data_IF_586644766778
#
_entry.id   IF_586644766778
#
_cell.length_a   1.000
_cell.length_b   1.000
_cell.length_c   1.000
_cell.angle_alpha   90.00
_cell.angle_beta   90.00
_cell.angle_gamma   90.00
#
_symmetry.space_group_name_H-M   'P 1'
#
loop_
_entity.id
_entity.type
_entity.pdbx_description
1 polymer ?
#
# COMPACT_ATOMS: atom_id res chain seq x y z
N UNK A 1 -23.11 30.57 -6.94
CA UNK A 1 -22.60 29.10 -7.44
C UNK A 1 -20.82 29.38 -7.80
N UNK A 2 -20.17 28.98 -6.55
CA UNK A 2 -18.66 29.51 -7.25
C UNK A 2 -18.45 28.19 -8.27
N UNK A 3 -18.01 27.97 -9.36
CA UNK A 3 -17.89 26.91 -10.59
C UNK A 3 -16.47 26.64 -10.19
N UNK A 4 -16.85 25.54 -9.66
CA UNK A 4 -14.72 24.71 -9.98
C UNK A 4 -14.72 24.03 -11.14
N UNK A 5 -13.74 24.16 -11.91
CA UNK A 5 -13.34 23.75 -13.32
C UNK A 5 -12.32 22.78 -12.60
N UNK A 6 -12.47 21.39 -13.04
CA UNK A 6 -11.49 20.53 -13.04
C UNK A 6 -10.94 20.14 -14.46
N UNK A 7 -9.18 19.83 -14.41
CA UNK A 7 -8.44 19.41 -15.29
C UNK A 7 -8.16 17.77 -15.14
N UNK A 8 -9.37 16.80 -15.64
CA UNK A 8 -8.82 15.56 -16.06
C UNK A 8 -7.57 15.20 -16.82
N UNK A 9 -7.03 14.28 -16.31
CA UNK A 9 -5.65 13.47 -16.96
C UNK A 9 -5.69 11.80 -16.74
N UNK A 10 -5.37 11.14 -17.86
CA UNK A 10 -5.58 9.79 -17.42
C UNK A 10 -3.87 9.66 -16.82
N UNK A 11 -4.19 9.25 -15.51
CA UNK A 11 -2.47 8.72 -15.03
C UNK A 11 -2.59 7.31 -14.56
N UNK A 12 -3.79 6.71 -14.26
CA UNK A 12 -3.10 5.31 -13.85
C UNK A 12 -3.78 4.11 -14.58
N UNK A 13 -2.96 3.46 -15.17
CA UNK A 13 -3.21 2.05 -15.74
C UNK A 13 -4.06 0.96 -15.44
N UNK A 14 -4.50 -0.01 -16.16
CA UNK A 14 -5.27 -0.82 -15.85
C UNK A 14 -5.02 -1.78 -15.03
N UNK A 15 -3.62 -2.13 -15.36
CA UNK A 15 -2.69 -3.48 -14.82
C UNK A 15 -2.39 -2.90 -13.51
N UNK A 16 -2.09 -1.45 -13.14
CA UNK A 16 -1.47 -1.35 -11.92
C UNK A 16 -2.71 -1.42 -10.87
N UNK A 17 -4.11 -0.75 -11.49
CA UNK A 17 -4.86 -0.58 -10.92
C UNK A 17 -5.84 -1.91 -9.91
N UNK A 18 -5.42 -2.92 -11.06
CA UNK A 18 -5.73 -4.12 -10.88
C UNK A 18 -5.13 -4.81 -9.61
N UNK A 19 -3.70 -4.80 -10.20
CA UNK A 19 -2.52 -4.97 -8.73
C UNK A 19 -2.86 -4.64 -7.78
N UNK A 20 -3.03 -2.95 -7.63
CA UNK A 20 -3.31 -2.42 -6.02
C UNK A 20 -4.35 -2.94 -5.74
N UNK A 21 -5.97 -2.84 -6.34
CA UNK A 21 -7.00 -3.94 -6.09
C UNK A 21 -6.82 -5.16 -5.53
N UNK A 22 -6.36 -5.80 -6.11
CA UNK A 22 -5.52 -7.40 -5.76
C UNK A 22 -5.12 -6.99 -4.41
N UNK A 23 -3.91 -6.59 -4.60
CA UNK A 23 -2.66 -6.38 -3.04
C UNK A 23 -3.67 -5.53 -1.75
N UNK A 24 -4.49 -5.08 -1.92
CA UNK A 24 -5.23 -4.22 -0.72
C UNK A 24 -6.47 -5.33 0.08
N UNK A 25 -7.27 -6.04 -1.78
CA UNK A 25 -7.99 -6.80 -1.36
C UNK A 25 -6.98 -8.07 -0.49
N UNK A 26 -6.22 -8.60 -0.70
CA UNK A 26 -5.19 -9.93 -0.06
C UNK A 26 -5.20 -9.54 1.43
N UNK A 27 -4.39 -8.33 1.57
CA UNK A 27 -4.01 -7.61 2.82
C UNK A 27 -5.45 -7.25 3.64
N UNK A 28 -6.63 -6.91 3.04
CA UNK A 28 -7.72 -7.17 3.98
C UNK A 28 -8.01 -8.67 4.57
N UNK A 29 -8.09 -9.30 3.51
CA UNK A 29 -8.20 -10.48 3.83
C UNK A 29 -7.27 -11.10 4.87
N UNK A 30 -5.94 -11.22 4.97
CA UNK A 30 -5.18 -11.36 5.83
C UNK A 30 -5.43 -11.31 7.17
N UNK A 31 -5.79 -9.63 7.56
CA UNK A 31 -5.76 -8.58 8.37
C UNK A 31 -6.99 -9.92 8.75
N UNK A 32 -8.15 -10.04 8.20
CA UNK A 32 -9.39 -10.59 9.06
C UNK A 32 -9.45 -11.74 9.03
N UNK A 33 -8.39 -12.94 8.56
CA UNK A 33 -7.68 -14.25 8.91
C UNK A 33 -7.31 -14.48 10.30
N UNK A 34 -6.53 -13.26 10.73
CA UNK A 34 -5.89 -13.34 12.04
C UNK A 34 -6.78 -12.64 13.30
N UNK A 35 -7.31 -12.15 12.77
CA UNK A 35 -8.65 -11.41 13.74
C UNK A 35 -9.83 -12.69 13.83
N UNK A 36 -9.90 -13.04 12.84
CA UNK A 36 -10.86 -14.03 13.15
C UNK A 36 -10.54 -15.83 13.97
N UNK A 37 -9.39 -15.80 13.57
CA UNK A 37 -8.33 -16.77 14.35
C UNK A 37 -8.40 -16.19 16.07
N UNK A 38 -8.91 -15.24 16.24
CA UNK A 38 -8.56 -15.35 17.96
C UNK A 38 -9.74 -15.22 18.74
N UNK A 39 -11.06 -15.62 17.71
CA UNK A 39 -12.06 -15.51 18.16
C UNK A 39 -12.90 -17.24 17.73
N UNK A 40 -11.95 -18.11 17.63
CA UNK A 40 -12.09 -19.53 17.46
C UNK A 40 -11.32 -20.51 18.95
N UNK A 41 -11.90 -21.30 19.46
CA UNK A 41 -11.15 -22.15 20.39
C UNK A 41 -10.14 -23.04 19.12
N UNK A 42 -8.67 -23.33 20.14
CA UNK A 42 -7.92 -24.42 19.48
C UNK A 42 -8.43 -25.77 18.79
N UNK A 43 -8.20 -25.85 17.49
CA UNK A 43 -8.85 -26.60 16.95
C UNK A 43 -9.09 -26.52 15.12
N UNK A 44 -9.96 -27.70 14.85
CA UNK A 44 -9.72 -27.84 13.43
C UNK A 44 -10.46 -26.06 12.90
N UNK A 45 -11.42 -25.45 13.56
CA UNK A 45 -11.57 -23.86 12.54
C UNK A 45 -10.31 -22.91 12.52
N UNK A 46 -9.70 -23.14 13.65
CA UNK A 46 -8.06 -22.09 14.00
C UNK A 46 -7.05 -23.07 12.97
N UNK A 47 -6.96 -23.91 12.74
CA UNK A 47 -5.83 -24.27 11.56
C UNK A 47 -6.08 -24.29 10.38
N UNK A 48 -7.85 -24.13 9.99
CA UNK A 48 -8.28 -24.00 8.48
C UNK A 48 -8.11 -22.27 8.47
N UNK A 49 -7.93 -21.44 9.26
CA UNK A 49 -8.04 -19.83 9.45
C UNK A 49 -6.42 -19.85 8.97
N UNK A 50 -5.82 -20.34 9.64
CA UNK A 50 -3.94 -20.30 9.53
C UNK A 50 -3.63 -20.90 8.28
N UNK A 51 -4.65 -22.13 7.34
CA UNK A 51 -3.80 -22.41 6.50
C UNK A 51 -4.99 -21.74 5.27
N UNK A 52 -5.80 -20.88 5.46
CA UNK A 52 -6.70 -19.68 4.38
C UNK A 52 -5.40 -18.48 4.60
N UNK A 53 -4.62 -18.07 5.85
CA UNK A 53 -3.80 -17.24 5.77
C UNK A 53 -3.08 -17.27 4.68
N UNK A 54 -2.19 -18.52 5.34
CA UNK A 54 -0.87 -18.62 4.10
C UNK A 54 -1.20 -18.98 2.97
N UNK A 55 -2.27 -19.41 2.42
CA UNK A 55 -2.78 -19.57 0.98
C UNK A 55 -3.35 -17.77 0.24
N UNK A 56 -3.74 -16.79 1.36
CA UNK A 56 -4.24 -15.63 1.36
C UNK A 56 -2.56 -14.76 0.83
N UNK A 57 -1.72 -15.17 1.59
CA UNK A 57 -0.31 -14.85 1.75
C UNK A 57 0.59 -15.05 0.47
N UNK A 58 0.47 -16.18 -0.25
CA UNK A 58 1.05 -16.60 -1.32
C UNK A 58 0.31 -15.31 -2.23
N UNK A 59 -1.17 -15.83 -2.39
CA UNK A 59 -1.62 -14.52 -3.63
C UNK A 59 -1.06 -13.13 -3.05
N UNK A 60 -0.64 -12.76 -1.83
CA UNK A 60 -0.14 -11.40 -1.65
C UNK A 60 1.23 -11.34 -2.35
N UNK A 61 1.58 -13.06 -2.11
CA UNK A 61 3.74 -13.15 -2.48
C UNK A 61 3.23 -12.54 -4.16
N UNK A 62 2.46 -12.89 -4.97
CA UNK A 62 2.21 -13.04 -6.34
C UNK A 62 1.73 -11.51 -6.43
N UNK A 63 0.99 -11.08 -6.27
CA UNK A 63 0.88 -9.76 -6.15
C UNK A 63 1.97 -8.49 -6.14
N UNK A 64 2.88 -9.00 -5.01
CA UNK A 64 3.38 -8.04 -4.32
C UNK A 64 4.89 -8.14 -5.72
N UNK A 65 5.00 -9.49 -6.23
CA UNK A 65 6.15 -9.71 -7.52
C UNK A 65 5.36 -9.41 -8.32
N UNK A 66 4.04 -8.99 -8.85
CA UNK A 66 3.50 -8.34 -10.36
C UNK A 66 3.95 -6.77 -10.05
N UNK A 67 3.25 -6.42 -8.63
CA UNK A 67 3.54 -4.44 -8.65
C UNK A 67 5.03 -4.43 -8.60
N UNK A 68 6.04 -5.43 -7.93
CA UNK A 68 7.33 -5.34 -8.08
C UNK A 68 8.37 -5.06 -9.93
N UNK A 69 7.29 -5.95 -10.20
CA UNK A 69 7.83 -5.90 -11.78
C UNK A 69 7.36 -4.92 -12.56
N UNK A 70 6.00 -4.50 -11.90
CA UNK A 70 5.46 -3.05 -13.18
C UNK A 70 5.82 -2.34 -12.31
N UNK A 71 6.62 -1.91 -11.53
CA UNK A 71 7.32 -0.85 -11.07
C UNK A 71 8.60 -0.46 -11.44
N UNK A 72 9.05 -1.41 -12.96
CA UNK A 72 10.45 -1.25 -13.32
C UNK A 72 10.01 -1.27 -14.94
N UNK A 73 8.52 -2.33 -15.28
CA UNK A 73 8.60 -2.16 -16.71
C UNK A 73 7.53 -1.06 -17.08
N UNK A 74 6.51 -1.05 -16.50
CA UNK A 74 5.14 -0.48 -16.33
C UNK A 74 5.16 1.13 -16.82
N UNK A 75 4.08 1.54 -16.66
CA UNK A 75 3.71 3.29 -17.30
C UNK A 75 4.37 4.07 -16.34
N UNK A 76 4.57 5.08 -17.00
CA UNK A 76 5.50 6.48 -16.53
C UNK A 76 5.34 6.29 -14.70
N UNK A 77 3.88 6.61 -14.48
CA UNK A 77 3.68 6.65 -13.31
C UNK A 77 3.48 5.58 -11.92
N UNK A 78 3.38 4.19 -12.81
CA UNK A 78 4.11 3.06 -11.93
C UNK A 78 5.13 2.77 -11.49
N UNK A 79 6.23 3.58 -12.43
CA UNK A 79 7.95 3.15 -12.10
C UNK A 79 7.99 3.73 -10.83
N UNK A 80 9.40 3.31 -10.59
CA UNK A 80 9.66 3.13 -9.20
C UNK A 80 10.40 4.84 -9.15
N UNK A 81 10.91 5.19 -10.33
CA UNK A 81 11.77 6.27 -10.55
C UNK A 81 11.22 7.73 -10.56
N UNK A 82 9.58 7.16 -11.15
CA UNK A 82 8.53 8.60 -10.68
C UNK A 82 8.05 8.89 -9.48
N UNK A 83 8.82 8.09 -8.29
CA UNK A 83 8.82 8.04 -6.66
C UNK A 83 9.56 8.43 -6.06
N UNK A 84 10.81 8.56 -6.85
CA UNK A 84 12.35 8.81 -5.87
C UNK A 84 12.31 10.53 -6.23
N UNK A 85 12.16 11.26 -5.17
CA UNK A 85 12.48 12.16 -5.02
C UNK A 85 13.36 12.95 -3.68
N UNK A 86 14.33 12.24 -3.34
CA UNK A 86 15.46 12.16 -2.12
C UNK A 86 15.63 13.93 -2.19
N UNK A 87 15.98 14.66 -3.00
CA UNK A 87 15.54 16.23 -2.38
C UNK A 87 14.73 16.56 -1.92
N UNK A 88 13.75 16.64 -2.41
CA UNK A 88 12.06 16.76 -1.51
C UNK A 88 12.14 16.20 -0.51
N UNK A 89 12.54 14.87 -0.43
CA UNK A 89 12.06 14.18 1.14
C UNK A 89 13.22 15.22 2.50
N UNK A 90 14.24 15.17 1.69
CA UNK A 90 15.22 15.58 2.81
C UNK A 90 15.13 17.45 2.79
N UNK A 91 14.43 18.03 2.35
CA UNK A 91 13.93 19.73 2.20
C UNK A 91 13.12 19.36 3.11
N UNK A 92 12.02 18.46 3.09
CA UNK A 92 10.57 18.30 3.78
C UNK A 92 10.91 18.23 5.45
N UNK A 93 11.90 16.84 5.93
CA UNK A 93 12.32 17.07 7.40
C UNK A 93 13.22 18.05 7.50
N UNK A 94 14.49 18.67 6.79
CA UNK A 94 15.04 19.75 7.61
C UNK A 94 14.30 21.04 7.49
N UNK A 95 13.86 21.24 6.84
CA UNK A 95 12.87 22.85 6.94
C UNK A 95 11.33 22.41 7.25
N UNK A 96 10.98 21.58 7.55
CA UNK A 96 9.46 21.19 7.88
C UNK A 96 8.56 21.56 7.28
N UNK A 97 8.86 21.64 6.26
CA UNK A 97 8.35 21.96 4.82
C UNK A 97 7.19 20.76 4.02
N UNK A 98 6.10 20.94 4.59
CA UNK A 98 5.11 19.37 4.13
C UNK A 98 4.71 20.22 2.88
N UNK A 99 4.66 21.56 2.09
CA UNK A 99 4.01 21.84 0.87
C UNK A 99 5.14 21.45 0.09
N UNK A 100 4.41 20.43 -0.42
CA UNK A 100 4.49 19.76 -2.18
C UNK A 100 2.94 20.62 -3.22
N UNK A 101 3.86 20.74 -4.22
CA UNK A 101 3.12 21.43 -5.02
C UNK A 101 2.29 20.13 -5.80
N UNK A 102 0.79 20.04 -5.83
CA UNK A 102 0.15 19.02 -6.49
C UNK A 102 0.97 18.89 -7.88
N UNK A 103 0.68 17.39 -8.01
CA UNK A 103 0.80 17.01 -9.46
C UNK A 103 0.15 15.63 -9.89
N UNK A 104 0.25 15.15 -11.04
CA UNK A 104 -0.76 14.21 -11.33
C UNK A 104 0.70 12.83 -11.32
N UNK A 105 -0.15 12.18 -10.92
CA UNK A 105 0.54 10.70 -10.06
C UNK A 105 0.59 10.92 -8.54
N UNK A 106 2.22 10.48 -8.14
CA UNK A 106 2.11 10.24 -6.62
C UNK A 106 2.49 11.76 -6.04
N UNK A 107 2.09 11.68 -4.69
CA UNK A 107 2.12 13.08 -4.18
C UNK A 107 4.02 13.28 -3.80
N UNK A 108 4.43 14.24 -4.06
CA UNK A 108 6.09 13.86 -3.93
C UNK A 108 6.65 13.47 -2.32
N UNK A 109 5.68 13.97 -1.49
CA UNK A 109 6.15 13.53 -0.29
C UNK A 109 5.76 12.38 0.31
N UNK A 110 4.10 12.10 -0.06
CA UNK A 110 3.74 10.59 0.12
C UNK A 110 4.19 9.64 -0.98
N UNK A 111 5.55 9.80 -1.72
CA UNK A 111 6.05 9.03 -2.67
C UNK A 111 6.89 7.91 -1.82
N UNK A 112 8.27 9.10 -0.91
CA UNK A 112 9.08 8.26 0.50
C UNK A 112 8.34 7.23 1.36
N UNK A 113 6.99 7.49 1.71
CA UNK A 113 6.10 6.64 2.40
C UNK A 113 5.86 4.99 1.97
N UNK A 114 5.28 5.60 0.53
CA UNK A 114 4.97 3.94 -0.24
C UNK A 114 6.44 3.47 -0.32
N UNK A 115 7.77 3.85 -0.74
CA UNK A 115 8.62 2.69 -1.17
C UNK A 115 9.04 2.05 0.55
N UNK A 116 8.57 2.95 1.25
CA UNK A 116 9.04 2.47 2.92
C UNK A 116 8.07 1.42 2.82
N UNK A 117 6.53 1.51 2.79
CA UNK A 117 5.77 0.17 2.41
C UNK A 117 5.94 -0.63 1.87
N UNK A 118 6.51 -0.65 0.50
CA UNK A 118 7.26 -1.41 -0.65
C UNK A 118 7.82 -2.42 -0.09
N UNK A 119 9.44 -2.02 0.42
CA UNK A 119 10.10 -2.34 1.34
C UNK A 119 9.55 -3.56 2.86
N UNK A 120 8.62 -2.57 3.70
CA UNK A 120 7.82 -3.45 4.44
C UNK A 120 6.98 -4.88 3.79
N UNK A 121 6.38 -4.37 2.76
CA UNK A 121 5.56 -5.67 2.44
C UNK A 121 6.50 -7.34 2.07
N UNK A 122 7.98 -6.46 1.45
CA UNK A 122 8.83 -7.30 0.81
C UNK A 122 8.91 -8.05 1.74
N UNK A 123 9.64 -7.80 3.04
CA UNK A 123 10.10 -7.88 4.67
C UNK A 123 8.75 -8.89 4.60
N UNK A 124 8.04 -8.28 4.70
CA UNK A 124 6.57 -9.59 5.33
C UNK A 124 6.18 -10.69 4.25
N UNK A 125 6.51 -10.66 3.14
CA UNK A 125 6.40 -11.95 2.62
C UNK A 125 7.70 -12.68 2.36
N UNK A 126 8.62 -12.19 2.55
CA UNK A 126 9.96 -13.13 3.42
C UNK A 126 9.82 -14.11 4.24
N UNK A 127 9.24 -13.06 5.11
CA UNK A 127 9.03 -13.77 6.76
C UNK A 127 7.89 -14.62 6.92
N UNK A 128 6.74 -14.44 6.25
CA UNK A 128 5.84 -14.84 5.77
C UNK A 128 6.09 -16.37 5.53
N UNK A 129 6.65 -16.10 3.64
CA UNK A 129 6.88 -17.39 3.64
C UNK A 129 7.99 -18.39 4.17
N UNK A 130 8.84 -17.95 5.26
CA UNK A 130 9.87 -18.92 5.88
C UNK A 130 8.84 -19.25 7.27
N UNK A 131 7.64 -18.69 8.00
CA UNK A 131 6.58 -19.20 8.85
C UNK A 131 6.16 -20.18 8.56
N UNK A 132 5.77 -20.07 6.99
CA UNK A 132 4.86 -21.37 6.55
C UNK A 132 5.83 -22.35 6.41
N UNK A 133 6.75 -22.13 6.03
CA UNK A 133 7.59 -23.72 5.94
C UNK A 133 8.03 -23.77 7.03
N UNK A 134 8.49 -22.77 8.96
CA UNK A 134 9.18 -23.67 9.54
C UNK A 134 8.02 -24.36 10.21
N UNK A 135 6.23 -24.02 10.81
CA UNK A 135 5.98 -24.19 11.36
C UNK A 135 4.82 -24.80 10.92
N UNK A 136 4.34 -24.61 9.49
CA UNK A 136 3.25 -25.31 8.97
C UNK A 136 4.03 -26.12 7.84
N UNK A 137 5.17 -26.76 7.61
CA UNK A 137 5.84 -27.41 6.45
C UNK A 137 4.89 -26.96 5.31
N UNK A 138 4.62 -25.80 4.84
CA UNK A 138 4.29 -25.49 3.57
C UNK A 138 4.92 -24.53 2.87
N UNK A 139 4.90 -24.40 1.62
CA UNK A 139 5.53 -23.68 0.32
C UNK A 139 6.43 -23.89 0.14
N UNK A 140 6.88 -23.51 -0.76
CA UNK A 140 8.43 -23.36 -1.41
C UNK A 140 9.84 -23.43 -0.75
N UNK A 141 9.77 -22.70 -0.01
CA UNK A 141 10.77 -22.39 1.38
C UNK A 141 11.00 -23.87 2.50
N UNK A 142 9.93 -24.57 2.18
CA UNK A 142 9.83 -25.66 3.43
C UNK A 142 11.38 -27.08 3.15
N UNK A 143 11.34 -26.94 1.90
CA UNK A 143 12.58 -27.84 1.79
C UNK A 143 13.97 -27.40 1.93
N UNK A 144 14.04 -25.82 2.37
CA UNK A 144 15.28 -25.40 2.25
C UNK A 144 15.53 -25.33 3.87
N UNK A 145 14.66 -24.82 4.97
CA UNK A 145 14.57 -23.76 6.33
C UNK A 145 13.42 -24.58 6.92
N UNK A 146 12.62 -25.67 6.60
CA UNK A 146 11.58 -26.09 7.54
C UNK A 146 11.64 -26.92 8.58
N UNK A 147 13.11 -27.86 8.05
CA UNK A 147 13.94 -28.37 9.58
C UNK A 147 14.72 -27.47 10.21
N UNK A 148 14.63 -26.12 10.82
CA UNK A 148 15.38 -24.81 10.88
C UNK A 148 14.45 -24.64 12.19
N UNK A 149 13.76 -24.91 13.25
CA UNK A 149 13.03 -24.13 14.12
C UNK A 149 13.82 -23.01 15.03
N UNK A 150 15.25 -22.71 14.64
CA UNK A 150 15.61 -21.67 15.37
C UNK A 150 15.45 -20.42 14.57
N UNK A 151 14.85 -20.35 13.78
CA UNK A 151 14.74 -19.57 12.78
C UNK A 151 12.68 -18.76 13.40
N UNK A 152 12.38 -19.39 13.77
CA UNK A 152 11.22 -19.32 13.54
C UNK A 152 11.06 -17.70 14.64
N UNK A 153 11.80 -18.08 16.15
CA UNK A 153 11.82 -16.36 16.75
C UNK A 153 11.98 -15.54 15.68
N UNK A 154 13.21 -15.53 14.98
CA UNK A 154 14.29 -14.53 14.11
C UNK A 154 12.85 -13.74 13.02
N UNK A 155 12.32 -14.80 12.83
CA UNK A 155 11.41 -14.55 11.47
C UNK A 155 9.54 -13.83 11.93
N UNK A 156 9.42 -14.65 13.15
CA UNK A 156 8.09 -14.18 13.48
C UNK A 156 8.04 -12.10 13.93
N UNK A 157 8.58 -12.03 15.22
CA UNK A 157 9.11 -11.39 15.71
C UNK A 157 8.98 -9.88 14.70
N UNK A 158 9.50 -10.21 13.51
CA UNK A 158 9.72 -8.83 12.73
C UNK A 158 8.22 -8.89 11.90
N UNK A 159 7.79 -10.43 11.36
CA UNK A 159 6.31 -10.47 10.98
C UNK A 159 5.55 -9.72 11.90
N UNK A 160 5.05 -10.05 12.72
CA UNK A 160 3.88 -9.65 13.82
C UNK A 160 4.38 -7.83 13.84
N UNK A 161 5.30 -7.40 13.87
CA UNK A 161 5.78 -5.75 13.99
C UNK A 161 5.66 -5.26 13.04
N UNK A 162 6.07 -5.73 11.82
CA UNK A 162 5.27 -5.12 10.73
C UNK A 162 3.86 -5.24 10.19
N UNK A 163 3.39 -6.25 10.83
CA UNK A 163 1.57 -6.43 10.68
C UNK A 163 1.48 -5.23 11.29
N UNK A 164 1.83 -4.74 12.84
CA UNK A 164 1.21 -3.58 13.07
C UNK A 164 1.43 -1.88 12.64
N UNK A 165 2.62 -2.12 12.14
CA UNK A 165 3.15 -0.82 11.33
C UNK A 165 2.43 -0.66 9.83
N UNK A 166 2.12 -2.03 9.05
CA UNK A 166 1.21 -1.68 8.13
C UNK A 166 -0.65 -1.79 8.70
N UNK A 167 -1.16 -2.21 9.38
CA UNK A 167 -2.38 -1.86 10.10
C UNK A 167 -2.38 -0.14 10.70
N UNK A 168 -1.45 0.22 11.12
CA UNK A 168 -1.23 1.62 10.98
C UNK A 168 -1.50 2.51 9.83
N UNK A 169 -0.71 2.03 8.99
CA UNK A 169 -0.52 2.37 7.41
C UNK A 169 -1.95 2.15 7.14
N UNK A 170 -2.39 1.19 7.09
CA UNK A 170 -3.75 1.85 5.91
C UNK A 170 -5.03 2.22 6.67
N UNK A 171 -4.76 2.31 8.17
CA UNK A 171 -5.91 3.29 8.62
C UNK A 171 -5.48 4.55 8.26
N UNK A 172 -4.24 5.17 8.56
CA UNK A 172 -3.80 6.37 7.79
C UNK A 172 -4.08 6.89 6.58
N UNK A 173 -3.46 5.67 5.72
CA UNK A 173 -3.91 5.63 4.47
C UNK A 173 -5.24 6.52 4.16
N UNK A 174 -6.01 5.34 4.35
CA UNK A 174 -7.76 5.41 4.05
C UNK A 174 -8.13 7.13 4.58
N UNK A 175 -7.49 7.25 5.80
CA UNK A 175 -7.79 8.46 6.61
C UNK A 175 -7.24 9.95 5.41
N UNK A 176 -5.80 10.02 5.06
CA UNK A 176 -5.48 10.75 4.71
C UNK A 176 -5.93 10.89 3.17
N UNK A 177 -6.45 9.86 2.64
CA UNK A 177 -7.45 9.72 0.92
C UNK A 177 -8.88 10.57 1.39
N UNK A 178 -9.55 10.54 2.52
CA UNK A 178 -10.86 10.64 2.91
C UNK A 178 -10.50 12.19 3.78
N UNK A 179 -10.01 12.76 4.04
CA UNK A 179 -9.00 13.78 4.49
C UNK A 179 -9.06 14.47 3.46
N UNK A 180 -8.02 14.04 1.96
CA UNK A 180 -7.62 14.93 0.65
C UNK A 180 -8.78 15.18 -0.10
N UNK A 181 -9.75 14.12 -0.34
CA UNK A 181 -11.15 14.04 -1.31
C UNK A 181 -11.92 15.18 -0.45
N UNK A 182 -12.12 15.23 0.67
CA UNK A 182 -13.05 16.24 1.43
C UNK A 182 -12.75 17.78 1.29
N UNK A 183 -10.91 18.14 1.65
CA UNK A 183 -10.25 19.34 1.55
C UNK A 183 -10.02 19.95 -0.28
N UNK A 184 -9.98 19.16 -0.79
CA UNK A 184 -8.94 19.16 -2.54
C UNK A 184 -10.24 19.13 -2.88
N UNK A 185 -11.50 18.80 -3.14
CA UNK A 185 -13.03 18.37 -3.57
C UNK A 185 -12.64 17.63 -5.04
N UNK A 186 -11.75 16.86 -4.46
CA UNK A 186 -11.57 15.92 -6.31
C UNK A 186 -11.87 14.23 -5.66
N UNK A 187 -11.86 13.49 -6.76
CA UNK A 187 -12.50 12.18 -6.42
C UNK A 187 -11.15 11.33 -6.69
N UNK A 188 -10.57 11.24 -5.30
CA UNK A 188 -9.17 10.46 -5.51
C UNK A 188 -9.00 9.10 -5.22
N UNK A 189 -10.24 8.53 -4.61
CA UNK A 189 -10.77 7.03 -4.89
C UNK A 189 -11.13 6.66 -6.45
N UNK A 190 -12.34 7.59 -6.88
CA UNK A 190 -12.31 7.45 -8.32
C UNK A 190 -11.35 7.17 -9.10
N UNK A 191 -10.16 7.80 -9.05
CA UNK A 191 -9.09 7.64 -10.18
C UNK A 191 -8.69 6.15 -9.55
N UNK A 192 -8.57 5.81 -8.78
CA UNK A 192 -8.17 4.48 -8.52
C UNK A 192 -8.75 3.33 -9.56
N UNK A 193 -10.40 3.34 -9.43
CA UNK A 193 -11.29 2.67 -10.64
C UNK A 193 -11.27 2.95 -11.87
N UNK A 194 -11.03 4.66 -12.25
CA UNK A 194 -11.57 4.64 -13.88
C UNK A 194 -10.79 5.09 -13.98
N UNK A 195 -9.09 5.63 -13.92
CA UNK A 195 -7.73 5.91 -14.02
C UNK A 195 -7.37 7.31 -14.08
N UNK A 196 -8.62 8.21 -14.28
CA UNK A 196 -8.21 9.57 -14.42
C UNK A 196 -8.51 9.62 -12.82
N UNK A 197 -7.00 10.84 -13.33
CA UNK A 197 -7.07 12.18 -11.69
C UNK A 197 -7.74 13.09 -12.03
N UNK A 198 -8.17 14.17 -11.01
CA UNK A 198 -8.56 15.71 -10.91
C UNK A 198 -7.57 15.95 -10.78
N UNK A 199 -7.26 17.53 -10.69
CA UNK A 199 -7.06 18.56 -10.17
C UNK A 199 -7.75 19.68 -10.25
N UNK A 200 -8.12 20.74 -9.31
CA UNK A 200 -8.72 21.77 -9.80
C UNK A 200 -7.77 23.08 -10.39
N UNK A 201 -8.92 23.30 -11.52
CA UNK A 201 -7.79 24.46 -12.08
C UNK A 201 -7.95 26.13 -11.41
N UNK A 202 -6.34 26.49 -11.29
CA UNK A 202 -5.72 27.41 -10.27
C UNK A 202 -6.48 28.94 -10.39
N UNK A 203 -7.42 28.93 -11.83
CA UNK A 203 -7.56 30.18 -12.59
C UNK A 203 -8.62 30.78 -11.02
N UNK A 204 -9.57 30.21 -10.65
CA UNK A 204 -10.79 30.30 -10.10
C UNK A 204 -10.20 30.87 -8.30
N UNK A 205 -9.27 30.78 -7.97
CA UNK A 205 -8.80 31.30 -6.64
C UNK A 205 -8.02 32.92 -6.24
N UNK A 206 -8.28 33.14 -7.30
CA UNK A 206 -7.26 34.32 -7.35
C UNK A 206 -8.65 35.33 -7.55
N UNK A 207 -9.69 34.88 -8.36
CA UNK A 207 -10.81 35.86 -8.33
C UNK A 207 -11.56 36.16 -7.10
N UNK A 208 -11.56 35.14 -6.14
CA UNK A 208 -12.54 35.44 -4.81
C UNK A 208 -11.64 36.02 -3.78
N UNK A 209 -10.73 36.31 -3.78
CA UNK A 209 -9.72 37.10 -2.56
C UNK A 209 -9.40 38.54 -3.04
N UNK A 210 -10.30 39.00 -3.94
CA UNK A 210 -10.44 40.85 -4.73
C UNK A 210 -11.37 41.68 -4.47
N UNK A 211 -12.34 40.79 -4.05
CA UNK A 211 -14.16 41.01 -3.70
C UNK A 211 -14.73 40.85 -2.46
N UNK A 212 -13.10 41.22 -1.00
CA UNK A 212 -13.78 41.53 0.26
C UNK A 212 -13.43 42.77 0.72
#
# INVERSE_FOLDING_TARGET
METITYQRKKVYDPILRLIHLWNGLAILFLMTTVWLSDLFEKGAGEKMLWHLHIYIGYGLVVGIVARLAWGIVGSRHARFSDMWHPIVWWDAVRNFNLQAKPRFGHNTLASGVYLLVYLLLITMAITGLSLAAIEHSMGPLNAWIGDMPWLKEIVEEPHEFIFYLLMGFVVIHIAALIWHERKDKTPLAQAMVTGYQYEVEQSNLNEGDHHA
#
